data_IF_108604807818
#
_entry.id   IF_108604807818
#
_cell.length_a   1.000
_cell.length_b   1.000
_cell.length_c   1.000
_cell.angle_alpha   90.00
_cell.angle_beta   90.00
_cell.angle_gamma   90.00
#
_symmetry.space_group_name_H-M   'P 1'
#
loop_
_entity.id
_entity.type
_entity.pdbx_description
1 polymer ?
#
# COMPACT_ATOMS: atom_id res chain seq x y z
N UNK A 1 49.68 39.03 35.42
CA UNK A 1 49.57 38.85 34.44
C UNK A 1 48.29 38.24 34.02
N UNK A 2 47.48 37.41 35.65
CA UNK A 2 46.02 37.01 36.06
C UNK A 2 45.15 38.08 36.18
N UNK A 3 45.44 39.17 36.28
CA UNK A 3 44.57 40.22 36.28
C UNK A 3 44.32 40.73 35.21
N UNK A 4 45.08 41.00 33.99
CA UNK A 4 44.76 41.39 32.67
C UNK A 4 43.78 40.37 32.25
N UNK A 5 43.92 39.21 32.24
CA UNK A 5 43.46 37.86 31.78
C UNK A 5 41.56 38.02 32.37
N UNK A 6 41.45 38.08 33.50
CA UNK A 6 40.36 38.53 34.15
C UNK A 6 39.77 39.92 33.56
N UNK A 7 40.50 40.71 33.30
CA UNK A 7 39.93 42.52 32.36
C UNK A 7 39.35 41.76 31.01
N UNK A 8 39.82 41.13 30.25
CA UNK A 8 39.16 40.37 28.53
C UNK A 8 38.81 39.47 29.00
N UNK A 9 38.36 38.60 29.79
CA UNK A 9 37.42 38.03 29.82
C UNK A 9 36.09 38.85 30.29
N UNK A 10 35.87 39.35 31.22
CA UNK A 10 34.81 40.29 30.83
C UNK A 10 34.65 41.43 30.05
N UNK A 11 35.46 41.83 29.48
CA UNK A 11 35.01 42.92 28.42
C UNK A 11 34.25 42.12 27.32
N UNK A 12 35.11 40.65 27.05
CA UNK A 12 34.15 39.87 26.08
C UNK A 12 33.04 39.01 26.29
N UNK A 13 32.84 39.17 27.94
CA UNK A 13 31.07 38.66 28.22
C UNK A 13 30.53 39.78 27.67
N UNK A 14 30.83 41.01 28.20
CA UNK A 14 30.14 42.21 27.60
C UNK A 14 29.58 41.85 26.36
N UNK A 15 30.61 42.36 25.33
CA UNK A 15 30.67 42.58 23.52
C UNK A 15 29.56 41.42 23.59
N UNK A 16 30.09 39.57 24.29
CA UNK A 16 28.43 38.87 24.03
C UNK A 16 27.14 38.99 23.64
N UNK A 17 27.18 39.74 25.11
CA UNK A 17 25.92 39.87 25.89
C UNK A 17 24.96 41.06 24.74
N UNK A 18 26.05 41.86 24.16
CA UNK A 18 25.57 43.16 23.43
C UNK A 18 25.15 42.77 21.86
N UNK A 19 26.41 41.26 21.39
CA UNK A 19 25.74 40.92 20.59
C UNK A 19 24.41 40.27 20.45
N UNK A 20 24.20 39.11 21.17
CA UNK A 20 23.07 38.68 21.74
C UNK A 20 21.74 39.81 21.08
N UNK A 21 22.10 40.67 22.35
CA UNK A 21 20.73 42.44 22.35
C UNK A 21 20.54 42.27 21.27
N UNK A 22 21.72 42.69 20.48
CA UNK A 22 21.00 43.18 18.82
C UNK A 22 20.75 41.88 18.17
N UNK A 23 21.12 41.14 17.60
CA UNK A 23 20.48 40.13 17.22
C UNK A 23 19.39 39.52 17.78
N UNK A 24 18.72 39.42 18.71
CA UNK A 24 17.49 38.84 19.12
C UNK A 24 16.58 39.54 19.44
N UNK A 25 16.76 41.08 19.99
CA UNK A 25 15.99 41.91 21.01
C UNK A 25 16.00 41.60 22.14
N UNK A 26 17.11 40.98 22.81
CA UNK A 26 16.71 40.48 24.58
C UNK A 26 17.76 41.05 25.22
N UNK A 27 17.70 42.24 25.84
CA UNK A 27 18.80 42.90 26.78
C UNK A 27 18.69 41.66 28.03
N UNK A 28 19.96 41.02 27.92
CA UNK A 28 20.97 40.07 28.71
C UNK A 28 21.18 40.87 29.75
N UNK A 29 21.43 42.59 30.05
CA UNK A 29 22.13 42.88 30.92
C UNK A 29 21.32 42.39 32.13
N UNK A 30 22.35 41.67 33.60
CA UNK A 30 21.86 41.17 34.98
C UNK A 30 21.24 42.30 35.35
N UNK A 31 19.56 42.53 35.15
CA UNK A 31 18.85 43.04 36.22
C UNK A 31 19.11 42.73 37.84
N UNK A 32 19.53 44.05 38.10
CA UNK A 32 19.33 43.74 39.93
C UNK A 32 18.68 42.79 40.24
N UNK A 33 18.77 42.04 41.18
CA UNK A 33 18.30 40.55 41.66
C UNK A 33 16.73 40.92 42.38
N UNK A 34 16.03 40.75 41.21
CA UNK A 34 14.42 41.10 41.57
C UNK A 34 13.97 39.91 43.04
N UNK A 35 13.53 40.71 44.17
CA UNK A 35 12.85 40.04 45.21
C UNK A 35 12.40 38.68 44.82
N UNK A 36 12.42 37.48 44.98
CA UNK A 36 12.28 36.12 44.26
C UNK A 36 11.16 35.98 44.41
N UNK A 37 11.09 36.43 42.71
CA UNK A 37 10.16 35.97 42.04
C UNK A 37 9.54 34.33 42.43
N UNK A 38 8.97 34.17 43.67
CA UNK A 38 8.31 32.67 43.83
C UNK A 38 8.02 32.37 41.98
N UNK A 39 8.71 31.06 41.74
CA UNK A 39 8.62 30.53 40.72
C UNK A 39 6.90 29.78 41.35
N UNK A 40 6.09 30.23 40.64
CA UNK A 40 4.65 29.62 41.20
C UNK A 40 4.50 28.28 40.27
N UNK A 41 4.78 27.61 41.12
CA UNK A 41 4.66 26.16 40.85
C UNK A 41 3.45 25.60 40.35
N UNK A 42 2.96 26.45 39.13
CA UNK A 42 1.81 26.06 38.69
C UNK A 42 1.63 24.64 38.56
N UNK A 43 0.97 23.68 39.37
CA UNK A 43 0.90 22.34 38.87
C UNK A 43 1.10 21.90 37.00
N UNK A 44 1.87 20.67 37.23
CA UNK A 44 1.63 20.46 36.01
C UNK A 44 0.45 19.41 35.25
N UNK A 45 0.21 20.04 33.98
CA UNK A 45 -1.00 20.13 33.94
C UNK A 45 -0.94 18.29 33.85
N UNK A 46 -1.84 17.67 34.31
CA UNK A 46 -2.14 16.51 34.24
C UNK A 46 -2.60 15.87 32.30
N UNK A 47 -1.94 14.61 32.57
CA UNK A 47 -2.56 13.94 31.31
C UNK A 47 -4.25 13.98 31.36
N UNK A 48 -5.30 14.12 30.22
CA UNK A 48 -6.48 13.64 30.35
C UNK A 48 -7.20 12.78 30.08
N UNK A 49 -7.24 11.59 30.89
CA UNK A 49 -7.58 10.19 30.33
C UNK A 49 -9.09 9.88 30.34
N UNK A 50 -9.55 10.01 29.16
CA UNK A 50 -10.91 9.58 29.19
C UNK A 50 -11.73 8.07 29.05
N UNK A 51 -10.59 7.14 28.68
CA UNK A 51 -10.98 6.04 28.81
C UNK A 51 -11.43 5.45 27.56
N UNK A 52 -11.50 5.87 26.23
CA UNK A 52 -12.22 5.26 25.34
C UNK A 52 -12.07 3.65 25.42
N UNK A 53 -13.28 2.93 24.32
CA UNK A 53 -13.28 1.50 24.13
C UNK A 53 -12.53 1.83 22.94
N UNK A 54 -12.00 0.26 22.59
CA UNK A 54 -10.99 -0.22 21.00
C UNK A 54 -12.33 0.20 20.36
N UNK A 55 -12.07 0.46 18.92
CA UNK A 55 -13.10 0.39 18.58
C UNK A 55 -13.20 -0.77 17.40
N UNK A 56 -14.11 -1.57 17.68
CA UNK A 56 -14.41 -2.81 17.02
C UNK A 56 -14.07 -2.71 15.58
N UNK A 57 -12.87 -3.52 14.46
CA UNK A 57 -12.62 -3.07 13.68
C UNK A 57 -13.33 -4.29 12.74
N UNK A 58 -12.87 -5.51 13.53
CA UNK A 58 -13.09 -6.53 12.95
C UNK A 58 -14.55 -6.87 12.99
N UNK A 59 -15.49 -6.45 12.96
CA UNK A 59 -16.76 -6.51 12.85
C UNK A 59 -17.33 -5.29 11.39
N UNK A 60 -16.39 -4.68 10.79
CA UNK A 60 -16.52 -4.02 9.80
C UNK A 60 -16.25 -4.83 8.43
N UNK A 61 -17.42 -4.26 7.54
CA UNK A 61 -17.49 -5.41 6.13
C UNK A 61 -17.09 -4.23 5.25
N UNK A 62 -16.80 -3.16 5.07
CA UNK A 62 -16.60 -2.09 4.14
C UNK A 62 -15.73 -1.12 4.42
N UNK A 63 -15.11 -1.10 3.55
CA UNK A 63 -13.38 0.00 3.21
C UNK A 63 -13.85 1.25 3.72
N UNK A 64 -14.79 1.87 3.55
CA UNK A 64 -15.66 3.34 4.05
C UNK A 64 -15.92 3.25 5.30
N UNK A 65 -16.90 2.17 5.90
CA UNK A 65 -16.52 2.15 7.42
C UNK A 65 -15.16 1.84 8.21
N UNK A 66 -14.14 1.64 7.35
CA UNK A 66 -13.20 1.49 8.28
C UNK A 66 -12.57 2.45 8.01
N UNK A 67 -12.42 3.64 6.94
CA UNK A 67 -12.16 5.06 7.13
C UNK A 67 -12.83 5.76 7.72
N UNK A 68 -13.84 5.47 8.32
CA UNK A 68 -14.87 6.65 9.14
C UNK A 68 -14.28 6.39 10.78
N UNK A 69 -14.00 4.70 11.03
CA UNK A 69 -13.56 4.66 12.12
C UNK A 69 -12.08 5.47 12.44
N UNK A 70 -11.29 5.54 11.74
CA UNK A 70 -10.09 6.41 12.02
C UNK A 70 -9.88 7.67 13.22
N UNK A 71 -11.21 8.26 13.32
CA UNK A 71 -11.24 9.20 14.51
C UNK A 71 -10.98 8.58 15.84
N UNK A 72 -12.20 7.48 15.41
CA UNK A 72 -12.34 7.37 16.94
C UNK A 72 -10.96 5.96 17.56
N UNK A 73 -10.36 5.63 16.77
CA UNK A 73 -9.38 5.00 16.57
C UNK A 73 -8.27 5.85 16.93
N UNK A 74 -8.03 6.80 16.79
CA UNK A 74 -6.80 8.01 17.19
C UNK A 74 -7.08 8.23 18.40
N UNK A 75 -8.46 8.53 18.88
CA UNK A 75 -8.65 8.77 20.12
C UNK A 75 -8.53 7.90 21.43
N UNK A 76 -8.96 6.36 21.18
CA UNK A 76 -8.41 5.02 21.90
C UNK A 76 -6.51 5.16 21.85
N UNK A 77 -6.10 5.38 20.75
CA UNK A 77 -4.84 5.64 21.01
C UNK A 77 -3.95 6.28 22.07
N UNK A 78 -4.59 7.53 21.33
CA UNK A 78 -4.33 9.12 22.45
C UNK A 78 -4.53 7.98 23.83
N UNK A 79 -5.48 8.05 24.15
CA UNK A 79 -5.87 7.95 25.48
C UNK A 79 -4.90 6.66 26.17
N UNK A 80 -4.74 5.75 25.00
CA UNK A 80 -4.00 4.64 26.16
C UNK A 80 -2.36 5.06 26.23
N UNK A 81 -2.14 5.85 25.38
CA UNK A 81 -0.84 6.77 25.81
C UNK A 81 -0.71 7.72 26.44
N UNK A 82 -1.59 9.05 26.72
CA UNK A 82 -1.82 9.48 27.93
C UNK A 82 -2.24 8.61 29.54
N UNK A 83 -2.69 7.29 29.52
CA UNK A 83 -2.60 6.45 30.27
C UNK A 83 -1.32 5.90 30.79
N UNK A 84 -0.39 5.13 30.05
CA UNK A 84 0.52 4.94 29.67
C UNK A 84 2.05 5.96 30.16
N UNK A 85 1.79 7.03 29.75
CA UNK A 85 2.32 8.23 30.33
C UNK A 85 2.58 8.82 31.87
N UNK A 86 0.79 8.56 32.21
CA UNK A 86 0.66 8.89 33.52
C UNK A 86 0.72 8.03 34.17
N UNK A 87 1.04 6.39 34.03
CA UNK A 87 1.93 5.36 35.03
C UNK A 87 3.10 5.64 35.20
N UNK A 88 3.82 6.47 34.48
CA UNK A 88 5.09 6.64 34.05
C UNK A 88 5.89 8.04 35.08
N UNK A 89 4.88 8.62 35.60
CA UNK A 89 4.54 9.85 36.29
C UNK A 89 5.42 11.04 34.98
N UNK A 90 5.17 10.86 34.19
CA UNK A 90 5.94 11.37 32.73
C UNK A 90 4.57 12.36 32.47
N UNK A 91 4.96 14.21 32.73
CA UNK A 91 4.05 15.13 32.48
C UNK A 91 4.09 15.45 31.11
N UNK A 92 2.84 15.98 30.68
CA UNK A 92 2.62 16.16 28.95
C UNK A 92 3.71 17.87 28.50
N UNK A 93 4.26 17.91 29.61
CA UNK A 93 5.02 19.14 29.20
C UNK A 93 6.69 18.95 29.54
N UNK A 94 6.76 17.70 29.00
CA UNK A 94 8.43 17.53 29.83
C UNK A 94 9.49 17.93 28.36
N UNK A 95 10.72 17.98 28.79
CA UNK A 95 11.75 18.36 28.03
C UNK A 95 11.56 18.29 26.72
N UNK A 96 10.94 17.21 25.96
CA UNK A 96 10.73 16.87 24.54
C UNK A 96 9.10 17.23 25.04
N UNK A 97 8.47 17.66 24.02
CA UNK A 97 7.16 17.38 23.74
C UNK A 97 6.65 16.59 23.81
N UNK A 98 6.11 15.41 24.95
CA UNK A 98 5.81 14.01 24.91
C UNK A 98 4.97 13.88 24.50
N UNK A 99 3.55 15.10 24.94
CA UNK A 99 2.22 15.00 23.79
C UNK A 99 2.63 15.31 22.41
N UNK A 100 3.91 15.80 21.51
CA UNK A 100 3.60 15.80 19.87
C UNK A 100 4.03 13.78 19.86
N UNK A 101 5.16 13.46 20.56
CA UNK A 101 5.71 12.33 20.57
C UNK A 101 4.09 10.90 20.54
N UNK A 102 3.59 11.28 21.47
CA UNK A 102 1.85 10.89 22.26
C UNK A 102 1.23 10.90 20.69
N UNK A 103 1.02 11.98 19.97
CA UNK A 103 0.05 12.15 18.96
C UNK A 103 0.64 11.60 17.71
N UNK A 104 2.24 11.55 17.82
CA UNK A 104 2.83 11.00 16.33
C UNK A 104 2.78 9.76 16.35
N UNK A 105 2.60 8.89 17.68
CA UNK A 105 3.04 7.83 18.10
C UNK A 105 0.94 6.63 17.60
N UNK A 106 0.37 7.90 17.97
CA UNK A 106 -1.36 7.14 17.60
C UNK A 106 -1.70 7.30 16.77
N UNK A 107 -0.60 8.37 16.03
CA UNK A 107 -1.64 8.80 14.50
C UNK A 107 -1.00 7.27 13.50
N UNK A 108 0.59 6.89 14.16
CA UNK A 108 0.87 5.91 13.37
C UNK A 108 0.21 4.42 12.88
N UNK A 109 0.33 4.24 14.70
CA UNK A 109 -0.59 2.85 15.15
C UNK A 109 -2.04 3.02 14.47
N UNK A 110 -3.13 4.05 14.67
CA UNK A 110 -4.16 4.09 13.95
C UNK A 110 -4.08 3.63 12.44
N UNK A 111 -3.33 4.37 11.67
CA UNK A 111 -3.03 4.35 9.99
C UNK A 111 -2.45 2.54 10.31
N UNK A 112 -1.50 2.52 10.45
CA UNK A 112 -0.97 0.94 10.79
C UNK A 112 -2.09 -0.17 10.74
N UNK A 113 -3.19 0.41 11.81
CA UNK A 113 -4.24 -0.80 12.21
C UNK A 113 -5.59 -0.87 11.00
N UNK A 114 -5.54 0.38 10.30
CA UNK A 114 -6.99 0.54 9.53
C UNK A 114 -6.02 0.01 8.20
N UNK A 115 -4.72 0.19 7.93
CA UNK A 115 -4.06 -0.77 7.10
C UNK A 115 -4.26 -2.33 6.84
N UNK A 116 -4.23 -2.75 8.00
CA UNK A 116 -4.49 -4.32 8.21
C UNK A 116 -5.57 -4.53 8.27
N UNK A 117 -6.35 -4.02 8.14
CA UNK A 117 -8.13 -4.06 8.47
C UNK A 117 -8.60 -4.16 6.53
N UNK A 118 -8.07 -3.14 6.22
CA UNK A 118 -8.63 -2.96 4.75
C UNK A 118 -7.54 -3.96 3.85
N UNK A 119 -6.43 -4.41 4.38
CA UNK A 119 -5.88 -5.50 3.28
C UNK A 119 -6.43 -6.59 3.39
N UNK A 120 -6.55 -7.11 4.72
CA UNK A 120 -7.90 -8.74 4.96
C UNK A 120 -8.84 -8.37 4.18
N UNK A 121 -9.82 -7.22 4.15
CA UNK A 121 -10.90 -6.79 3.39
C UNK A 121 -10.90 -7.24 1.50
N UNK A 122 -9.35 -6.26 1.39
CA UNK A 122 -9.51 -7.21 -0.08
C UNK A 122 -9.13 -8.23 -0.45
N UNK A 123 -8.25 -8.91 0.77
CA UNK A 123 -7.93 -10.34 0.68
C UNK A 123 -9.07 -11.46 0.64
N UNK A 124 -10.09 -10.72 0.82
CA UNK A 124 -11.72 -11.58 1.48
C UNK A 124 -12.28 -11.56 0.04
N UNK A 125 -12.23 -10.07 -0.67
CA UNK A 125 -12.65 -9.90 -2.33
C UNK A 125 -11.80 -10.23 -3.05
N UNK A 126 -10.78 -10.49 -3.13
CA UNK A 126 -10.32 -11.40 -4.30
C UNK A 126 -10.51 -12.78 -3.96
N UNK A 127 -10.30 -13.43 -2.88
CA UNK A 127 -10.59 -14.70 -2.83
C UNK A 127 -12.00 -14.92 -3.24
N UNK A 128 -13.37 -14.16 -2.77
CA UNK A 128 -14.75 -14.47 -3.52
C UNK A 128 -14.61 -13.93 -4.84
N UNK A 129 -13.90 -12.86 -5.65
CA UNK A 129 -13.89 -12.84 -7.54
C UNK A 129 -12.98 -14.76 -7.76
N UNK A 130 -11.84 -14.43 -7.08
CA UNK A 130 -11.31 -16.10 -7.47
C UNK A 130 -12.17 -17.42 -7.93
N UNK A 131 -13.01 -17.13 -6.31
CA UNK A 131 -13.61 -18.58 -6.03
C UNK A 131 -15.07 -18.94 -6.68
N UNK A 132 -15.10 -17.30 -7.77
CA UNK A 132 -16.43 -17.70 -8.61
C UNK A 132 -17.34 -17.44 -8.01
N UNK A 133 -17.78 -17.22 -6.69
CA UNK A 133 -19.08 -16.71 -5.84
C UNK A 133 -19.74 -15.49 -6.63
N UNK A 134 -18.43 -14.63 -6.85
CA UNK A 134 -18.70 -13.29 -7.29
C UNK A 134 -18.94 -13.42 -8.71
N UNK A 135 -20.26 -13.59 -9.65
CA UNK A 135 -20.83 -13.42 -10.57
C UNK A 135 -19.97 -12.65 -11.76
N UNK A 136 -18.80 -12.40 -11.48
CA UNK A 136 -18.40 -11.67 -12.43
C UNK A 136 -17.37 -12.40 -13.71
N UNK A 137 -17.25 -10.99 -14.72
CA UNK A 137 -17.58 -11.03 -16.29
C UNK A 137 -15.80 -11.64 -16.56
N UNK A 138 -15.72 -13.20 -16.77
CA UNK A 138 -13.99 -13.44 -16.96
C UNK A 138 -13.94 -13.88 -18.05
N UNK A 139 -12.71 -12.61 -18.09
CA UNK A 139 -12.18 -12.86 -19.44
C UNK A 139 -10.81 -13.76 -19.84
N UNK A 140 -11.33 -14.38 -20.67
CA UNK A 140 -10.70 -15.73 -21.32
C UNK A 140 -9.96 -15.91 -22.41
N UNK A 141 -9.74 -14.74 -22.83
CA UNK A 141 -9.00 -14.41 -23.81
C UNK A 141 -9.36 -14.41 -25.36
N UNK A 142 -8.33 -14.69 -26.63
CA UNK A 142 -8.80 -15.03 -27.97
C UNK A 142 -9.30 -16.77 -28.00
N UNK A 143 -10.61 -16.21 -28.83
CA UNK A 143 -11.21 -17.85 -28.48
C UNK A 143 -10.81 -18.58 -29.31
N UNK A 144 -10.80 -20.38 -28.61
CA UNK A 144 -10.34 -21.29 -29.14
C UNK A 144 -11.37 -22.22 -29.59
N UNK A 145 -11.40 -23.10 -30.40
CA UNK A 145 -12.29 -24.13 -30.21
C UNK A 145 -12.59 -25.02 -29.61
N UNK A 146 -11.41 -25.48 -28.70
CA UNK A 146 -11.10 -26.61 -28.25
C UNK A 146 -11.05 -26.09 -26.44
N UNK A 147 -11.73 -24.83 -26.11
CA UNK A 147 -12.05 -24.93 -24.77
C UNK A 147 -13.50 -24.47 -24.28
N UNK A 148 -13.42 -24.61 -23.58
CA UNK A 148 -15.17 -24.47 -22.87
C UNK A 148 -15.29 -23.44 -22.20
N UNK A 149 -16.24 -22.80 -22.54
CA UNK A 149 -17.01 -21.07 -21.90
C UNK A 149 -17.87 -21.68 -21.07
N UNK A 150 -17.41 -20.68 -19.84
CA UNK A 150 -18.90 -20.90 -19.07
C UNK A 150 -19.82 -19.48 -19.81
N UNK A 151 -20.93 -19.50 -19.41
CA UNK A 151 -22.11 -18.05 -18.96
C UNK A 151 -21.33 -17.22 -18.53
N UNK A 152 -21.17 -15.75 -19.43
CA UNK A 152 -20.82 -14.77 -18.38
C UNK A 152 -19.26 -14.57 -18.94
N UNK A 153 -19.04 -15.51 -19.32
CA UNK A 153 -17.51 -15.34 -19.73
C UNK A 153 -17.22 -14.34 -21.33
N UNK A 154 -16.05 -13.87 -21.41
CA UNK A 154 -15.65 -12.23 -22.30
C UNK A 154 -14.58 -13.08 -22.83
N UNK A 155 -14.91 -13.36 -24.24
CA UNK A 155 -13.47 -13.84 -25.78
C UNK A 155 -13.51 -12.87 -26.39
N UNK A 156 -12.20 -12.47 -27.04
CA UNK A 156 -11.91 -11.88 -28.17
C UNK A 156 -11.96 -12.83 -29.72
N UNK A 157 -12.48 -12.37 -30.51
CA UNK A 157 -12.37 -12.91 -31.81
C UNK A 157 -12.97 -11.79 -32.89
N UNK A 158 -11.84 -12.09 -33.47
CA UNK A 158 -11.71 -10.96 -35.03
C UNK A 158 -11.67 -9.78 -34.37
N UNK A 159 -10.84 -9.49 -33.03
CA UNK A 159 -10.58 -8.05 -33.15
C UNK A 159 -12.30 -7.65 -31.87
N UNK A 160 -12.95 -8.29 -31.95
CA UNK A 160 -14.04 -7.97 -30.85
C UNK A 160 -13.92 -8.76 -29.83
N UNK A 161 -14.72 -7.91 -29.03
CA UNK A 161 -15.36 -8.40 -27.64
C UNK A 161 -16.49 -9.24 -27.77
N UNK A 162 -16.66 -10.41 -27.64
CA UNK A 162 -17.72 -10.82 -27.19
C UNK A 162 -18.39 -11.51 -25.77
N UNK A 163 -19.45 -11.60 -25.01
CA UNK A 163 -20.03 -12.06 -23.87
C UNK A 163 -20.55 -13.20 -24.17
N UNK A 164 -20.13 -14.87 -23.48
CA UNK A 164 -20.79 -15.94 -23.71
C UNK A 164 -22.23 -16.22 -22.86
N UNK A 165 -23.39 -15.56 -23.79
CA UNK A 165 -24.62 -16.04 -22.93
C UNK A 165 -25.14 -17.76 -22.28
N UNK A 166 -24.03 -18.59 -22.82
CA UNK A 166 -24.68 -19.49 -22.68
C UNK A 166 -23.36 -20.82 -22.44
N UNK A 167 -23.24 -21.72 -21.84
CA UNK A 167 -22.31 -22.60 -21.58
C UNK A 167 -21.71 -23.22 -22.76
N UNK A 168 -20.79 -23.43 -23.53
CA UNK A 168 -21.02 -23.78 -25.16
C UNK A 168 -18.91 -23.92 -25.16
N UNK A 169 -18.77 -25.01 -26.08
CA UNK A 169 -17.79 -25.70 -26.74
C UNK A 169 -17.37 -25.86 -28.21
N UNK A 170 -16.60 -24.97 -28.62
CA UNK A 170 -16.48 -25.02 -30.38
C UNK A 170 -17.45 -24.18 -30.78
N UNK A 171 -18.35 -23.64 -30.62
CA UNK A 171 -18.91 -22.41 -31.42
C UNK A 171 -18.59 -21.01 -31.25
N UNK A 172 -18.39 -20.61 -32.59
CA UNK A 172 -18.00 -19.77 -32.79
C UNK A 172 -18.38 -18.42 -32.89
N UNK A 173 -18.06 -17.11 -32.05
CA UNK A 173 -18.82 -16.03 -32.30
C UNK A 173 -18.80 -15.67 -33.44
N UNK A 174 -20.14 -14.37 -33.59
CA UNK A 174 -20.34 -14.15 -34.76
C UNK A 174 -21.33 -15.06 -35.83
N UNK A 175 -20.82 -16.10 -35.41
CA UNK A 175 -21.65 -17.01 -36.90
C UNK A 175 -23.27 -17.04 -36.94
N UNK A 176 -24.25 -15.60 -36.31
CA UNK A 176 -25.34 -15.99 -36.16
C UNK A 176 -26.14 -16.61 -34.83
N UNK A 177 -25.18 -17.35 -34.22
CA UNK A 177 -25.83 -17.83 -33.21
C UNK A 177 -26.30 -17.18 -31.77
N UNK A 178 -26.86 -17.83 -30.58
CA UNK A 178 -27.66 -16.53 -30.03
C UNK A 178 -26.25 -16.61 -28.48
N UNK A 179 -25.28 -17.98 -28.78
CA UNK A 179 -24.62 -18.10 -27.81
C UNK A 179 -23.22 -16.94 -27.33
N UNK A 180 -23.16 -16.48 -28.50
CA UNK A 180 -22.25 -15.09 -27.98
C UNK A 180 -23.11 -13.81 -28.29
N UNK A 181 -22.90 -12.92 -27.32
CA UNK A 181 -23.47 -11.73 -27.59
C UNK A 181 -21.78 -10.08 -27.77
N UNK A 182 -22.28 -9.70 -29.00
CA UNK A 182 -21.24 -8.71 -29.35
C UNK A 182 -21.05 -7.33 -28.00
N UNK A 183 -20.18 -7.51 -27.23
CA UNK A 183 -19.74 -6.21 -26.91
C UNK A 183 -19.03 -5.21 -27.10
N UNK A 184 -17.76 -5.43 -27.86
CA UNK A 184 -16.81 -3.75 -28.13
C UNK A 184 -16.85 -4.61 -30.01
N UNK A 185 -17.21 -3.98 -30.91
CA UNK A 185 -16.34 -3.61 -32.38
C UNK A 185 -15.01 -3.58 -32.09
N UNK A 186 -14.03 -3.89 -32.78
CA UNK A 186 -13.39 -3.02 -33.73
C UNK A 186 -13.47 -2.67 -34.23
N UNK A 187 -13.13 -1.05 -34.46
CA UNK A 187 -13.19 -0.05 -35.68
C UNK A 187 -12.50 -0.35 -36.84
N UNK A 188 -12.68 -1.81 -37.25
CA UNK A 188 -11.85 -1.96 -38.69
C UNK A 188 -10.40 -1.93 -39.04
N UNK A 189 -10.13 -1.39 -37.87
CA UNK A 189 -8.28 -1.27 -37.79
C UNK A 189 -7.76 -2.81 -37.32
N UNK A 190 -7.23 -3.71 -37.83
CA UNK A 190 -7.17 -4.89 -37.38
C UNK A 190 -6.11 -4.60 -36.00
N UNK A 191 -6.45 -4.83 -34.86
CA UNK A 191 -5.26 -4.85 -33.99
C UNK A 191 -4.14 -5.92 -34.54
N UNK A 192 -3.13 -5.51 -34.41
CA UNK A 192 -2.32 -6.69 -34.86
C UNK A 192 -1.80 -7.18 -33.93
N UNK A 193 -2.45 -8.27 -34.25
CA UNK A 193 -2.23 -9.98 -33.15
C UNK A 193 -0.88 -10.16 -32.83
N UNK A 194 -0.94 -10.27 -31.03
CA UNK A 194 0.56 -10.47 -30.27
C UNK A 194 0.43 -11.32 -30.53
N UNK A 195 1.62 -12.07 -30.27
CA UNK A 195 2.18 -13.63 -29.94
C UNK A 195 2.10 -13.08 -27.85
N UNK A 196 2.26 -14.58 -27.21
CA UNK A 196 2.30 -14.60 -25.79
C UNK A 196 3.04 -13.59 -25.51
N UNK A 197 4.77 -13.68 -26.75
CA UNK A 197 6.07 -12.24 -26.27
C UNK A 197 5.53 -10.97 -26.48
N UNK A 198 4.37 -11.01 -26.92
CA UNK A 198 4.06 -9.36 -27.34
C UNK A 198 4.84 -9.03 -28.79
N UNK A 199 5.55 -9.79 -29.59
CA UNK A 199 5.69 -9.57 -30.59
C UNK A 199 4.93 -9.53 -31.46
N UNK A 200 4.35 -8.67 -32.79
CA UNK A 200 3.39 -8.25 -33.99
C UNK A 200 3.43 -9.71 -34.65
N UNK A 201 2.46 -10.77 -35.00
CA UNK A 201 2.63 -11.10 -35.68
C UNK A 201 2.07 -10.45 -36.94
N UNK A 202 2.42 -10.55 -38.00
CA UNK A 202 2.08 -10.22 -39.42
C UNK A 202 1.32 -11.27 -40.37
N UNK A 203 -0.29 -10.58 -40.40
CA UNK A 203 -1.34 -11.47 -40.90
C UNK A 203 -1.47 -11.51 -42.17
N UNK A 204 -0.54 -12.36 -42.75
CA UNK A 204 -0.66 -13.29 -43.63
C UNK A 204 0.36 -13.97 -44.49
N UNK A 205 1.37 -14.39 -43.62
CA UNK A 205 2.86 -14.97 -43.90
C UNK A 205 2.56 -16.36 -43.96
N UNK A 206 2.90 -17.37 -44.55
CA UNK A 206 2.02 -18.92 -44.06
C UNK A 206 3.88 -19.12 -42.91
N UNK A 207 3.50 -19.36 -41.97
CA UNK A 207 4.43 -19.87 -40.70
C UNK A 207 5.60 -20.65 -41.85
N UNK A 208 6.43 -19.86 -41.74
CA UNK A 208 7.62 -20.51 -42.10
C UNK A 208 7.76 -21.74 -41.30
N UNK A 209 8.20 -22.67 -41.36
CA UNK A 209 8.73 -24.38 -40.60
C UNK A 209 9.47 -23.78 -39.49
N UNK A 210 9.13 -23.57 -38.29
CA UNK A 210 10.19 -23.75 -37.57
C UNK A 210 10.93 -24.65 -36.58
N UNK A 211 11.86 -24.73 -36.81
CA UNK A 211 13.06 -25.35 -35.63
C UNK A 211 12.46 -25.97 -34.34
N UNK A 212 11.46 -26.64 -34.18
CA UNK A 212 11.37 -26.32 -32.65
C UNK A 212 12.40 -27.46 -31.99
N UNK A 213 13.08 -27.07 -31.13
CA UNK A 213 13.84 -27.77 -30.24
C UNK A 213 12.86 -28.61 -29.09
N UNK A 214 12.88 -29.31 -29.03
CA UNK A 214 12.24 -30.55 -27.55
C UNK A 214 13.50 -31.24 -27.28
N UNK A 215 13.05 -30.82 -25.97
CA UNK A 215 13.90 -31.61 -25.19
C UNK A 215 13.44 -32.52 -24.36
N UNK A 216 13.33 -33.46 -24.64
CA UNK A 216 12.79 -34.59 -23.47
C UNK A 216 13.41 -35.10 -22.46
N UNK A 217 13.00 -35.30 -21.46
CA UNK A 217 13.45 -35.51 -20.42
C UNK A 217 13.48 -37.87 -20.21
N UNK A 218 14.87 -37.72 -20.58
CA UNK A 218 14.48 -39.85 -20.76
C UNK A 218 15.04 -40.10 -19.22
N UNK A 219 15.65 -39.67 -18.25
CA UNK A 219 16.32 -40.36 -16.77
C UNK A 219 15.98 -39.02 -15.59
N UNK A 220 15.17 -39.41 -14.57
CA UNK A 220 14.96 -39.04 -13.02
C UNK A 220 15.96 -40.18 -12.37
N UNK A 221 16.84 -39.43 -11.70
CA UNK A 221 17.07 -39.95 -10.32
C UNK A 221 16.04 -40.13 -8.77
N UNK A 222 16.43 -41.01 -7.65
CA UNK A 222 15.18 -41.35 -6.85
C UNK A 222 15.21 -40.06 -6.54
N UNK A 223 15.34 -39.13 -5.93
CA UNK A 223 15.43 -37.32 -5.67
C UNK A 223 14.75 -36.36 -6.73
N UNK A 224 14.01 -36.96 -7.59
CA UNK A 224 13.45 -35.85 -8.88
C UNK A 224 14.46 -35.35 -9.55
N UNK A 225 15.65 -35.40 -9.78
CA UNK A 225 16.57 -34.69 -10.34
C UNK A 225 16.76 -34.96 -11.72
N UNK A 226 17.17 -34.51 -12.79
CA UNK A 226 17.10 -34.93 -14.39
C UNK A 226 18.50 -35.14 -14.38
N UNK A 227 18.31 -36.61 -14.72
CA UNK A 227 20.08 -36.92 -15.07
C UNK A 227 20.44 -37.42 -16.81
N UNK A 228 19.26 -37.13 -17.46
CA UNK A 228 19.52 -37.49 -18.92
C UNK A 228 18.39 -36.95 -19.71
N UNK A 229 18.66 -36.28 -20.56
CA UNK A 229 17.85 -34.97 -21.97
C UNK A 229 18.25 -35.63 -23.30
N UNK A 230 17.30 -35.85 -23.90
CA UNK A 230 17.12 -36.12 -24.78
C UNK A 230 16.40 -35.19 -25.96
N UNK A 231 17.77 -34.40 -26.62
CA UNK A 231 17.11 -33.41 -27.81
C UNK A 231 16.59 -33.87 -29.04
N UNK A 232 15.47 -33.44 -29.42
CA UNK A 232 14.63 -33.94 -31.00
C UNK A 232 14.44 -32.27 -31.64
N UNK A 233 14.91 -31.87 -32.61
CA UNK A 233 14.39 -30.86 -33.44
C UNK A 233 13.30 -31.99 -34.52
N UNK A 234 12.01 -31.07 -34.01
CA UNK A 234 10.97 -31.42 -35.05
C UNK A 234 10.76 -30.25 -35.63
N UNK A 235 10.32 -29.81 -37.17
CA UNK A 235 9.58 -28.99 -37.98
C UNK A 235 8.46 -28.72 -37.73
N UNK A 236 8.27 -28.12 -37.19
CA UNK A 236 6.24 -27.28 -37.02
C UNK A 236 5.72 -26.54 -38.24
#
# INVERSE_FOLDING_TARGET
MDDQIKLVDAERAELVAKQISVETGIDVTPKTPAAAVAQQKHAAPAWQIKNHPEPDLDSLTDVNQVLASHSHLLDFYMDTIARTMSEIDVGPNSLFSHQEAAVSDASTMSTLRQLQTIAKLLDRRIANLESGVVVGVKYLGVFQKQVRYSAGSLVTHRGCLWHTNLDTTGVEPGDGNRVFTLCAKADGVPLPQRDTVGKRIAGNEPRKPTKVEITEVTKHDSAGRILETRKRVVEE
#
